data_IF_561563800252
#
_entry.id   IF_561563800252
#
_cell.length_a   1.000
_cell.length_b   1.000
_cell.length_c   1.000
_cell.angle_alpha   90.00
_cell.angle_beta   90.00
_cell.angle_gamma   90.00
#
_symmetry.space_group_name_H-M   'P 1'
#
loop_
_entity.id
_entity.type
_entity.pdbx_description
1 polymer ?
#
# COMPACT_ATOMS: atom_id res chain seq x y z
N UNK A 1 13.47 -26.25 -6.33
CA UNK A 1 13.44 -27.96 -6.83
C UNK A 1 14.82 -27.67 -7.28
N UNK A 2 14.92 -27.36 -7.99
CA UNK A 2 16.97 -27.30 -9.22
C UNK A 2 17.78 -27.69 -7.68
N UNK A 3 17.81 -26.42 -7.36
CA UNK A 3 18.67 -25.99 -6.22
C UNK A 3 19.10 -27.37 -4.99
N UNK A 4 17.90 -27.90 -4.49
CA UNK A 4 17.83 -28.99 -3.84
C UNK A 4 18.65 -30.22 -4.23
N UNK A 5 18.15 -30.13 -5.54
CA UNK A 5 18.55 -31.41 -6.22
C UNK A 5 20.03 -31.01 -6.54
N UNK A 6 20.89 -30.43 -6.65
CA UNK A 6 21.78 -29.87 -6.95
C UNK A 6 22.57 -29.94 -5.30
N UNK A 7 22.67 -29.65 -4.43
CA UNK A 7 22.74 -30.43 -3.22
C UNK A 7 22.92 -31.69 -2.68
N UNK A 8 21.73 -32.21 -2.84
CA UNK A 8 21.58 -33.60 -3.34
C UNK A 8 22.84 -34.54 -3.74
N UNK A 9 22.93 -34.27 -4.52
CA UNK A 9 23.79 -34.25 -6.08
C UNK A 9 25.09 -34.49 -5.13
N UNK A 10 25.53 -33.25 -4.89
CA UNK A 10 26.66 -32.86 -3.77
C UNK A 10 27.05 -33.43 -2.81
N UNK A 11 25.94 -33.83 -2.20
CA UNK A 11 26.35 -35.14 -1.12
C UNK A 11 26.67 -35.80 -1.54
N UNK A 12 26.48 -36.85 -2.36
CA UNK A 12 26.82 -37.98 -2.80
C UNK A 12 28.14 -38.89 -4.03
N UNK A 13 28.24 -37.37 -4.67
CA UNK A 13 29.24 -37.31 -5.55
C UNK A 13 30.88 -36.74 -4.90
N UNK A 14 31.83 -36.63 -5.51
CA UNK A 14 33.29 -35.92 -5.59
C UNK A 14 32.55 -34.60 -5.50
N UNK A 15 33.81 -33.56 -4.85
CA UNK A 15 33.51 -32.49 -4.90
C UNK A 15 33.50 -31.64 -5.76
N UNK A 16 34.31 -32.47 -6.50
CA UNK A 16 35.11 -31.61 -8.47
C UNK A 16 33.77 -32.18 -9.39
N UNK A 17 32.45 -33.25 -9.07
CA UNK A 17 31.48 -33.49 -9.50
C UNK A 17 30.58 -32.39 -9.19
N UNK A 18 30.17 -32.19 -8.03
CA UNK A 18 29.39 -31.61 -7.37
C UNK A 18 29.45 -30.23 -7.73
N UNK A 19 30.55 -29.42 -7.71
CA UNK A 19 31.02 -27.89 -8.35
C UNK A 19 30.34 -28.14 -9.92
N UNK A 20 31.00 -29.44 -10.64
CA UNK A 20 30.69 -28.71 -12.25
C UNK A 20 28.83 -29.32 -12.36
N UNK A 21 28.24 -30.12 -11.85
CA UNK A 21 26.55 -30.25 -11.84
C UNK A 21 26.22 -28.78 -11.42
N UNK A 22 26.62 -28.26 -10.44
CA UNK A 22 25.87 -26.81 -9.52
C UNK A 22 26.67 -25.88 -10.82
N UNK A 23 27.28 -25.76 -11.29
CA UNK A 23 27.46 -24.80 -12.81
C UNK A 23 26.97 -25.27 -13.47
N UNK A 24 26.44 -26.13 -13.97
CA UNK A 24 25.77 -26.75 -15.12
C UNK A 24 23.66 -26.67 -14.67
N UNK A 25 23.80 -26.59 -13.80
CA UNK A 25 22.22 -25.91 -12.85
C UNK A 25 22.39 -24.59 -12.96
N UNK A 26 23.16 -24.18 -12.59
CA UNK A 26 22.89 -22.86 -12.51
C UNK A 26 22.94 -21.99 -14.27
N UNK A 27 23.76 -22.47 -14.65
CA UNK A 27 23.96 -21.94 -16.31
C UNK A 27 22.55 -22.20 -17.21
N UNK A 28 21.43 -23.53 -16.61
CA UNK A 28 20.37 -24.05 -17.00
C UNK A 28 19.28 -22.58 -16.64
N UNK A 29 19.51 -22.51 -15.49
CA UNK A 29 18.55 -21.72 -14.53
C UNK A 29 18.34 -20.38 -14.85
N UNK A 30 19.98 -19.70 -15.61
CA UNK A 30 20.20 -18.65 -15.72
C UNK A 30 19.60 -18.51 -16.66
N UNK A 31 19.35 -19.32 -17.73
CA UNK A 31 18.72 -18.92 -19.03
C UNK A 31 16.73 -19.08 -19.24
N UNK A 32 16.50 -19.46 -18.01
CA UNK A 32 15.39 -19.72 -18.07
C UNK A 32 14.28 -18.59 -18.05
N UNK A 33 13.09 -18.49 -18.48
CA UNK A 33 11.90 -17.38 -18.46
C UNK A 33 12.15 -16.93 -16.72
N UNK A 34 11.66 -17.73 -15.58
CA UNK A 34 11.36 -17.10 -14.58
C UNK A 34 13.04 -16.41 -13.93
N UNK A 35 14.21 -16.85 -14.37
CA UNK A 35 15.32 -16.45 -14.24
C UNK A 35 15.33 -14.91 -14.91
N UNK A 36 15.56 -14.99 -15.99
CA UNK A 36 14.65 -13.28 -16.75
C UNK A 36 13.77 -13.05 -15.62
N UNK A 37 12.57 -12.90 -16.01
CA UNK A 37 11.54 -12.12 -15.22
C UNK A 37 12.01 -11.86 -13.76
N UNK A 38 12.25 -12.85 -13.00
CA UNK A 38 13.35 -12.22 -11.67
C UNK A 38 14.05 -11.01 -11.61
N UNK A 39 14.95 -11.15 -12.69
CA UNK A 39 16.17 -10.20 -12.51
C UNK A 39 15.47 -8.45 -12.76
N UNK A 40 14.36 -9.07 -13.98
CA UNK A 40 13.31 -7.77 -14.41
C UNK A 40 12.85 -6.92 -13.62
N UNK A 41 12.13 -8.05 -12.22
CA UNK A 41 11.35 -7.48 -11.02
C UNK A 41 12.55 -6.80 -10.27
N UNK A 42 13.82 -7.46 -9.97
CA UNK A 42 14.57 -6.84 -9.55
C UNK A 42 15.32 -5.75 -9.49
N UNK A 43 15.10 -5.26 -11.17
CA UNK A 43 16.15 -3.94 -11.97
C UNK A 43 14.79 -3.17 -11.54
N UNK A 44 13.74 -3.25 -11.94
CA UNK A 44 12.43 -2.72 -11.86
C UNK A 44 11.87 -2.27 -10.61
N UNK A 45 12.29 -2.71 -9.13
CA UNK A 45 12.32 -2.21 -8.01
C UNK A 45 13.30 -1.24 -7.48
N UNK A 46 14.34 -0.84 -8.47
CA UNK A 46 15.45 -0.41 -8.11
C UNK A 46 15.34 0.83 -9.13
N UNK A 47 14.46 1.06 -10.06
CA UNK A 47 14.46 2.14 -10.99
C UNK A 47 13.35 2.54 -11.18
N UNK A 48 12.06 2.31 -9.95
CA UNK A 48 11.55 3.03 -9.56
C UNK A 48 11.56 4.11 -8.74
N UNK A 49 12.42 4.03 -8.07
CA UNK A 49 13.06 5.08 -7.09
C UNK A 49 13.51 5.87 -7.96
N UNK A 50 14.04 6.19 -8.89
CA UNK A 50 14.42 7.30 -10.25
C UNK A 50 13.88 7.98 -11.03
N UNK A 51 13.08 8.86 -10.57
CA UNK A 51 12.10 9.60 -11.03
C UNK A 51 12.92 10.95 -11.75
N UNK A 52 12.63 10.76 -13.23
CA UNK A 52 13.18 12.25 -14.19
C UNK A 52 12.80 13.55 -13.39
N UNK A 53 13.73 14.08 -13.33
CA UNK A 53 13.07 15.65 -12.68
C UNK A 53 13.48 15.63 -10.91
N UNK A 54 13.80 14.45 -10.36
CA UNK A 54 14.33 14.75 -9.00
C UNK A 54 15.53 14.31 -8.72
N UNK A 55 16.09 14.54 -9.58
CA UNK A 55 17.68 14.14 -9.55
C UNK A 55 18.73 15.03 -8.51
N UNK A 56 18.54 16.33 -8.52
CA UNK A 56 18.92 17.40 -7.56
C UNK A 56 17.76 17.83 -6.54
N UNK A 57 16.79 17.56 -5.77
CA UNK A 57 15.95 17.35 -5.00
C UNK A 57 16.22 17.04 -3.51
N UNK A 58 16.55 17.67 -3.20
CA UNK A 58 16.47 17.23 -1.43
C UNK A 58 15.54 16.83 -0.43
N UNK A 59 15.23 15.65 0.06
CA UNK A 59 14.56 15.25 0.48
C UNK A 59 14.24 15.93 2.42
N UNK A 60 13.28 16.41 2.37
CA UNK A 60 13.16 16.55 4.22
C UNK A 60 13.61 16.08 4.73
N UNK A 61 14.05 15.57 6.12
CA UNK A 61 14.23 14.57 7.27
C UNK A 61 13.25 14.36 7.85
N UNK A 62 12.60 13.56 8.09
CA UNK A 62 11.54 13.09 9.10
C UNK A 62 11.97 11.88 9.80
N UNK A 63 11.39 12.60 11.19
CA UNK A 63 11.87 11.79 12.64
C UNK A 63 10.48 11.54 13.31
N UNK A 64 9.83 12.79 13.85
CA UNK A 64 8.27 12.46 14.42
C UNK A 64 7.31 12.71 13.38
N UNK A 65 6.56 11.54 13.46
CA UNK A 65 4.96 11.56 12.27
C UNK A 65 3.99 11.48 13.09
N UNK A 66 3.20 12.23 12.58
CA UNK A 66 1.27 12.34 12.93
C UNK A 66 0.70 11.28 12.32
N UNK A 67 -0.38 10.48 12.83
CA UNK A 67 -1.11 9.19 12.05
C UNK A 67 -2.54 9.87 12.26
N UNK A 68 -3.28 10.37 11.98
CA UNK A 68 -4.92 10.76 12.18
C UNK A 68 -5.49 9.65 11.82
N UNK A 69 -6.09 8.99 13.25
CA UNK A 69 -7.56 7.85 13.11
C UNK A 69 -6.13 6.60 13.10
N UNK A 70 -6.93 5.36 13.96
CA UNK A 70 -6.34 4.63 14.73
C UNK A 70 -7.21 3.33 14.50
N UNK A 71 -8.04 3.34 13.31
CA UNK A 71 -8.56 2.23 12.74
C UNK A 71 -7.15 1.12 11.98
N UNK A 72 -7.89 -0.21 11.52
CA UNK A 72 -6.96 -1.09 11.28
C UNK A 72 -5.49 -0.36 10.35
N UNK A 73 -6.00 0.97 9.31
CA UNK A 73 -4.59 1.08 8.37
C UNK A 73 -3.88 1.83 9.23
N UNK A 74 -4.55 2.79 10.22
CA UNK A 74 -3.80 3.75 11.29
C UNK A 74 -2.71 2.99 12.03
N UNK A 75 -3.34 1.62 12.71
CA UNK A 75 -2.18 1.04 13.55
C UNK A 75 -1.38 0.23 12.75
N UNK A 76 -1.62 -0.04 11.34
CA UNK A 76 -0.39 -0.80 10.75
C UNK A 76 0.58 -0.19 10.02
N UNK A 77 0.58 1.36 10.18
CA UNK A 77 1.19 2.55 9.54
C UNK A 77 1.62 2.60 10.61
N UNK A 78 1.11 3.11 11.87
CA UNK A 78 2.14 3.37 12.84
C UNK A 78 3.10 2.54 13.48
N UNK A 79 2.61 0.75 13.14
CA UNK A 79 3.79 -0.33 13.57
C UNK A 79 4.63 -0.19 12.61
N UNK A 80 4.60 0.28 11.32
CA UNK A 80 5.89 0.42 10.32
C UNK A 80 6.73 1.58 10.55
N UNK A 81 6.14 2.51 10.91
CA UNK A 81 7.06 3.35 11.39
C UNK A 81 7.91 3.42 12.53
N UNK A 82 7.19 3.12 13.67
CA UNK A 82 7.71 2.57 15.27
C UNK A 82 9.02 1.65 14.47
N UNK A 83 8.22 0.59 13.86
CA UNK A 83 9.58 -0.40 14.12
C UNK A 83 10.83 -0.11 12.68
N UNK A 84 10.58 0.96 12.07
CA UNK A 84 11.81 1.95 11.16
C UNK A 84 12.27 3.07 11.82
N UNK A 85 12.08 3.21 13.50
CA UNK A 85 12.93 3.68 14.47
C UNK A 85 12.17 5.21 14.40
N UNK A 86 11.05 6.02 13.77
CA UNK A 86 10.49 7.11 14.00
C UNK A 86 9.75 7.19 15.52
N UNK A 87 9.20 8.80 15.69
CA UNK A 87 8.83 9.03 16.79
C UNK A 87 7.38 9.12 15.99
N UNK A 88 6.10 8.27 16.66
CA UNK A 88 5.00 8.29 15.97
C UNK A 88 3.48 9.12 17.44
N UNK A 89 2.92 10.02 16.76
CA UNK A 89 1.74 10.51 17.56
C UNK A 89 0.93 10.15 16.65
N UNK A 90 -0.02 9.48 17.32
CA UNK A 90 -1.60 9.27 16.94
C UNK A 90 -2.75 10.07 17.40
N UNK A 91 -3.17 10.53 16.51
CA UNK A 91 -4.79 11.45 17.04
C UNK A 91 -5.90 10.53 16.82
N UNK A 92 -6.64 10.56 17.54
CA UNK A 92 -7.95 9.62 17.83
C UNK A 92 -8.90 10.86 18.32
N UNK A 93 -10.45 10.29 17.92
CA UNK A 93 -11.53 11.31 17.99
C UNK A 93 -11.72 11.35 19.83
N UNK A 94 -11.82 10.36 20.34
CA UNK A 94 -11.92 9.92 21.77
C UNK A 94 -10.47 8.87 22.62
N UNK A 95 -10.71 9.50 23.94
CA UNK A 95 -9.78 8.37 24.89
C UNK A 95 -10.03 7.22 24.53
N UNK A 96 -11.12 6.57 24.34
CA UNK A 96 -11.30 4.86 24.66
C UNK A 96 -11.07 4.45 22.84
N UNK A 97 -11.50 5.28 22.17
CA UNK A 97 -10.67 4.99 20.17
C UNK A 97 -9.26 5.31 20.45
N UNK A 98 -8.08 6.11 21.33
CA UNK A 98 -7.10 6.38 21.37
C UNK A 98 -6.32 5.40 22.05
N UNK A 99 -7.13 4.84 23.25
CA UNK A 99 -6.52 3.60 24.21
C UNK A 99 -6.48 2.29 23.49
N UNK A 100 -7.44 2.04 22.31
CA UNK A 100 -7.68 0.99 21.45
C UNK A 100 -6.82 1.06 20.04
N UNK A 101 -6.68 2.22 19.93
CA UNK A 101 -5.89 2.30 18.71
C UNK A 101 -4.02 2.12 19.35
N UNK A 102 -3.83 2.61 20.87
CA UNK A 102 -2.71 2.27 21.33
C UNK A 102 -2.18 0.79 21.86
N UNK A 103 -3.42 0.36 22.12
CA UNK A 103 -3.31 -1.64 22.49
C UNK A 103 -3.19 -1.92 20.95
N UNK A 104 -3.50 -1.58 20.18
CA UNK A 104 -3.53 -2.39 18.68
C UNK A 104 -2.03 -2.19 18.59
N UNK A 105 -1.75 -1.08 18.70
CA UNK A 105 -0.10 -1.04 18.18
C UNK A 105 1.15 -1.72 19.11
N UNK A 106 0.30 -1.87 19.62
CA UNK A 106 0.88 -2.46 20.69
C UNK A 106 1.48 -4.26 20.73
N UNK A 107 -0.14 -4.47 20.37
CA UNK A 107 -0.23 -5.74 19.91
C UNK A 107 0.84 -5.97 18.87
N UNK A 108 0.17 -5.26 17.26
CA UNK A 108 0.96 -5.39 16.42
C UNK A 108 2.47 -5.05 16.44
N UNK A 109 3.03 -4.92 17.61
CA UNK A 109 4.41 -4.92 18.01
C UNK A 109 4.78 -6.30 18.40
N UNK A 110 4.29 -6.54 19.14
CA UNK A 110 4.41 -8.11 20.04
C UNK A 110 4.43 -8.67 19.19
N UNK A 111 3.89 -9.16 18.27
CA UNK A 111 3.28 -9.95 16.92
C UNK A 111 4.92 -10.17 15.97
N UNK A 112 5.73 -9.00 15.68
CA UNK A 112 7.35 -9.31 15.54
C UNK A 112 7.98 -10.05 16.53
N UNK A 113 8.01 -9.43 17.88
CA UNK A 113 8.74 -10.24 18.96
C UNK A 113 8.10 -11.24 18.44
N UNK A 114 6.95 -11.93 18.96
CA UNK A 114 6.81 -13.69 18.92
C UNK A 114 7.31 -14.55 17.79
N UNK A 115 7.10 -13.51 16.65
CA UNK A 115 7.66 -14.28 15.52
C UNK A 115 9.67 -14.09 15.33
N UNK A 116 10.21 -13.62 15.99
CA UNK A 116 11.61 -13.72 16.25
C UNK A 116 11.89 -12.20 14.95
N UNK A 117 10.68 -11.79 14.49
CA UNK A 117 11.61 -10.37 13.81
C UNK A 117 11.76 -9.00 14.45
N UNK A 118 11.71 -9.07 15.77
CA UNK A 118 12.03 -7.98 16.93
C UNK A 118 12.49 -8.69 18.33
N UNK A 119 13.48 -7.84 18.11
CA UNK A 119 13.99 -8.18 20.06
C UNK A 119 12.95 -7.24 20.85
N UNK A 120 13.06 -7.89 22.48
CA UNK A 120 12.26 -7.37 23.10
C UNK A 120 12.96 -5.93 23.69
N UNK A 121 13.97 -5.12 23.46
CA UNK A 121 14.82 -4.35 23.51
C UNK A 121 14.14 -2.96 22.73
N UNK A 122 14.28 -3.51 21.37
CA UNK A 122 13.80 -2.91 20.12
C UNK A 122 12.06 -2.52 20.50
N UNK A 123 11.24 -4.03 20.63
CA UNK A 123 9.81 -3.39 21.25
C UNK A 123 9.49 -2.31 22.27
N UNK A 124 10.63 -2.66 23.07
CA UNK A 124 10.23 -1.89 24.47
C UNK A 124 10.75 0.05 24.12
N UNK A 125 12.26 0.27 23.36
CA UNK A 125 12.08 1.42 22.36
C UNK A 125 10.95 1.66 21.82
N UNK A 126 10.13 1.09 20.73
CA UNK A 126 9.76 1.53 19.89
C UNK A 126 8.38 1.75 20.60
N UNK A 127 7.47 0.92 21.95
CA UNK A 127 6.53 1.68 22.52
C UNK A 127 6.76 3.01 23.43
N UNK A 128 8.05 3.21 23.70
CA UNK A 128 8.46 4.91 24.31
C UNK A 128 8.19 5.72 22.94
N UNK A 129 8.39 5.59 21.90
CA UNK A 129 8.31 6.10 20.87
C UNK A 129 6.94 6.66 20.55
N UNK A 130 5.88 6.00 21.05
CA UNK A 130 4.13 6.31 20.69
C UNK A 130 3.89 7.27 21.85
N UNK A 131 3.63 8.23 21.04
CA UNK A 131 2.21 8.79 21.78
C UNK A 131 0.77 9.09 21.20
N UNK A 132 0.20 8.47 22.00
CA UNK A 132 -1.53 8.50 21.47
C UNK A 132 -2.18 9.87 22.46
N UNK A 133 -3.15 10.65 21.49
CA UNK A 133 -3.61 11.72 22.03
C UNK A 133 -5.20 11.70 21.57
N UNK A 134 -6.23 12.94 21.68
CA UNK A 134 -7.04 13.06 21.18
C UNK A 134 -7.06 15.09 21.31
N UNK A 135 -6.33 15.49 21.32
CA UNK A 135 -5.89 17.21 20.90
C UNK A 135 -4.85 17.29 19.68
N UNK A 136 -5.21 17.90 18.95
CA UNK A 136 -4.26 17.91 17.73
C UNK A 136 -2.92 18.97 18.18
N UNK A 137 -3.36 19.95 18.87
CA UNK A 137 -1.78 20.26 19.29
C UNK A 137 -0.49 19.35 19.52
N UNK A 138 -0.79 17.77 19.61
CA UNK A 138 -0.07 16.48 19.67
C UNK A 138 0.97 16.77 18.81
N UNK A 139 0.37 17.47 17.46
CA UNK A 139 0.83 17.17 16.30
C UNK A 139 1.99 18.27 15.86
N UNK A 140 2.40 19.57 16.49
CA UNK A 140 2.99 20.31 16.70
C UNK A 140 4.68 20.29 16.58
N UNK A 141 5.15 18.99 16.17
CA UNK A 141 6.23 18.26 16.14
C UNK A 141 6.23 17.93 15.15
N UNK A 142 5.56 16.82 14.52
CA UNK A 142 5.30 16.18 13.47
C UNK A 142 6.24 17.22 12.27
N UNK A 143 6.63 16.72 11.25
CA UNK A 143 7.28 16.95 10.08
C UNK A 143 6.83 15.98 9.11
N UNK A 144 6.26 14.82 9.13
CA UNK A 144 4.93 14.58 8.16
C UNK A 144 3.72 13.98 8.94
N UNK A 145 2.44 13.97 8.14
CA UNK A 145 1.20 13.60 8.93
C UNK A 145 0.72 12.77 8.24
N UNK A 146 0.25 11.52 8.24
CA UNK A 146 -0.58 10.59 7.40
C UNK A 146 -1.78 10.49 8.39
N UNK A 147 -2.92 10.93 7.22
CA UNK A 147 -4.16 10.87 7.53
C UNK A 147 -4.57 9.15 6.68
N UNK A 148 -5.48 8.71 8.11
CA UNK A 148 -6.03 7.07 7.97
C UNK A 148 -7.59 7.13 8.47
N UNK A 149 -8.17 8.14 8.42
CA UNK A 149 -9.57 7.87 8.74
C UNK A 149 -10.83 7.71 7.32
N UNK A 150 -11.89 7.31 7.66
CA UNK A 150 -13.13 6.69 7.24
C UNK A 150 -12.89 7.43 5.60
N UNK A 151 -13.35 6.49 4.60
CA UNK A 151 -13.13 7.19 2.96
C UNK A 151 -14.45 7.79 2.15
N UNK A 152 -14.49 8.85 3.59
CA UNK A 152 -15.17 9.96 3.29
C UNK A 152 -14.54 10.97 2.31
N UNK A 153 -15.01 12.02 1.50
CA UNK A 153 -14.36 13.23 1.01
C UNK A 153 -14.53 14.54 1.97
N UNK A 154 -15.91 14.41 2.87
CA UNK A 154 -15.98 15.48 3.32
C UNK A 154 -15.33 15.35 4.76
N UNK A 155 -15.47 14.26 5.32
CA UNK A 155 -14.28 13.80 6.77
C UNK A 155 -12.73 14.47 6.33
N UNK A 156 -12.85 13.50 5.30
CA UNK A 156 -11.29 14.09 4.70
C UNK A 156 -10.68 15.45 4.76
N UNK A 157 -11.55 16.40 4.06
CA UNK A 157 -11.57 17.72 3.57
C UNK A 157 -11.72 18.46 5.55
N UNK A 158 -12.86 17.86 5.78
CA UNK A 158 -12.61 18.36 7.29
C UNK A 158 -11.19 18.13 8.29
N UNK A 159 -10.61 17.13 8.44
CA UNK A 159 -9.29 16.51 8.92
C UNK A 159 -8.45 17.08 8.56
N UNK A 160 -8.16 17.54 7.03
CA UNK A 160 -7.34 18.47 6.67
C UNK A 160 -7.39 20.18 6.71
N UNK A 161 -8.12 20.44 6.92
CA UNK A 161 -8.71 21.79 7.53
C UNK A 161 -8.37 21.60 8.89
N UNK A 162 -8.45 21.17 10.10
CA UNK A 162 -8.26 21.35 11.36
C UNK A 162 -6.09 21.27 10.76
N UNK A 163 -5.80 20.07 10.16
CA UNK A 163 -4.46 19.56 9.99
C UNK A 163 -4.02 20.93 9.51
N UNK A 164 -4.32 21.40 8.90
CA UNK A 164 -3.40 22.73 8.43
C UNK A 164 -3.53 24.05 8.77
N UNK A 165 -4.34 24.16 10.24
CA UNK A 165 -4.59 24.98 11.26
C UNK A 165 -3.22 24.50 12.16
N UNK A 166 -3.13 23.20 12.32
CA UNK A 166 -2.80 22.85 13.91
C UNK A 166 -1.35 22.32 13.59
N UNK A 167 -1.08 21.89 11.99
CA UNK A 167 0.62 21.52 11.60
C UNK A 167 1.51 22.44 12.12
N UNK A 168 2.87 22.37 12.15
CA UNK A 168 3.91 22.94 12.39
C UNK A 168 4.10 23.71 10.17
N UNK A 169 4.45 24.92 10.22
CA UNK A 169 4.71 25.32 8.92
C UNK A 169 5.76 24.43 8.45
N UNK A 170 5.85 23.81 7.11
CA UNK A 170 6.69 23.22 6.78
C UNK A 170 6.21 21.45 6.60
N UNK A 171 5.55 21.13 7.61
CA UNK A 171 5.00 19.58 7.83
C UNK A 171 4.36 19.29 6.11
N UNK A 172 4.35 18.09 5.93
CA UNK A 172 3.67 17.31 5.27
C UNK A 172 2.48 16.54 5.44
N UNK A 173 1.54 16.66 4.69
CA UNK A 173 0.07 16.28 4.92
C UNK A 173 -0.53 15.00 4.01
N UNK A 174 -0.17 14.21 4.39
CA UNK A 174 -0.23 12.93 3.92
C UNK A 174 -1.82 12.38 3.92
N UNK A 175 -2.23 11.48 2.78
CA UNK A 175 -3.64 10.64 2.96
C UNK A 175 -3.59 9.47 2.83
N UNK A 176 -3.90 8.44 3.22
CA UNK A 176 -3.89 7.19 2.75
C UNK A 176 -4.96 6.92 2.15
N UNK A 177 -5.47 7.45 1.50
CA UNK A 177 -7.10 7.19 0.30
C UNK A 177 -6.95 6.30 -0.39
N UNK A 178 -7.65 5.36 -0.72
CA UNK A 178 -7.51 4.40 -1.98
C UNK A 178 -8.37 4.70 -3.25
N UNK A 179 -8.92 6.00 -3.19
CA UNK A 179 -9.96 5.91 -4.55
C UNK A 179 -10.01 7.86 -4.47
N UNK A 180 -10.27 8.37 -3.34
CA UNK A 180 -10.57 10.14 -3.47
C UNK A 180 -9.29 10.78 -4.13
N UNK A 181 -10.16 12.05 -5.12
CA UNK A 181 -9.30 12.61 -5.50
C UNK A 181 -8.01 13.62 -4.33
N UNK A 182 -7.08 13.46 -4.34
CA UNK A 182 -6.00 13.93 -3.88
C UNK A 182 -6.34 15.54 -4.24
N UNK A 183 -6.21 16.02 -4.91
CA UNK A 183 -6.47 17.72 -5.31
C UNK A 183 -7.40 17.97 -5.06
N UNK A 184 -8.74 17.35 -4.34
CA UNK A 184 -9.55 17.72 -4.20
C UNK A 184 -9.47 18.65 -2.17
N UNK A 185 -8.67 17.10 -1.51
CA UNK A 185 -8.51 17.37 -0.27
C UNK A 185 -7.39 18.15 -0.26
N UNK A 186 -6.84 18.84 -1.26
CA UNK A 186 -5.21 19.62 -1.05
C UNK A 186 -5.74 20.70 -0.83
N UNK A 187 -7.19 21.35 -1.97
CA UNK A 187 -7.85 22.66 -2.20
C UNK A 187 -7.96 22.74 -0.83
N UNK A 188 -8.70 22.36 -0.24
CA UNK A 188 -9.04 23.04 1.10
C UNK A 188 -8.18 23.32 2.30
N UNK A 189 -6.85 23.47 1.58
CA UNK A 189 -5.55 23.49 2.78
C UNK A 189 -5.52 24.80 2.19
N UNK A 190 -3.92 25.54 2.75
CA UNK A 190 -3.44 27.21 2.55
C UNK A 190 -2.28 26.42 1.49
N UNK A 191 -1.96 25.54 2.26
CA UNK A 191 -0.52 24.32 1.71
C UNK A 191 -0.40 23.53 0.57
N UNK A 192 -1.61 23.99 -0.55
CA UNK A 192 -1.24 21.85 -1.29
C UNK A 192 -0.36 21.50 -2.16
N UNK A 193 0.92 22.54 -1.89
CA UNK A 193 2.02 21.93 -1.89
C UNK A 193 2.22 20.77 -1.38
N UNK A 194 2.26 20.99 0.32
CA UNK A 194 2.85 20.37 1.01
C UNK A 194 1.78 18.83 1.22
N UNK A 195 0.93 18.97 0.21
CA UNK A 195 0.14 17.85 0.26
C UNK A 195 0.35 16.88 -0.92
N UNK A 196 -0.17 15.40 -0.25
CA UNK A 196 0.30 14.22 -1.05
C UNK A 196 -0.72 12.97 -0.25
N UNK A 197 -0.52 12.26 -2.04
CA UNK A 197 -1.29 10.66 -1.25
C UNK A 197 0.01 9.69 -0.68
N UNK A 198 -0.28 8.72 0.06
CA UNK A 198 0.41 8.19 0.81
C UNK A 198 -0.75 6.38 0.60
N UNK A 199 -0.45 5.75 0.00
CA UNK A 199 -1.58 5.05 -0.53
C UNK A 199 -1.11 3.21 0.39
N UNK A 200 -0.94 3.12 1.18
CA UNK A 200 -0.67 1.97 2.00
C UNK A 200 -1.40 0.90 1.46
N UNK A 201 -1.02 -0.49 1.23
CA UNK A 201 -1.78 -1.54 0.91
C UNK A 201 -2.44 -2.36 2.41
N UNK A 202 -3.12 -2.65 3.23
CA UNK A 202 -3.93 -3.57 3.80
C UNK A 202 -3.36 -5.16 3.46
N UNK A 203 -2.53 -5.71 5.08
CA UNK A 203 -1.92 -4.95 6.21
C UNK A 203 -1.01 -3.88 5.81
N UNK A 204 -1.09 -2.94 6.32
CA UNK A 204 0.70 -2.22 5.84
C UNK A 204 1.43 -2.67 6.44
N UNK A 205 1.74 -3.08 7.66
CA UNK A 205 2.68 -3.87 8.21
C UNK A 205 3.69 -5.16 7.59
N UNK A 206 2.96 -5.59 6.86
CA UNK A 206 3.34 -6.67 5.67
C UNK A 206 3.38 -6.45 4.52
N UNK A 207 2.12 -5.49 3.64
CA UNK A 207 2.53 -5.09 2.39
C UNK A 207 3.69 -3.98 2.63
N UNK A 208 4.48 -4.52 1.17
CA UNK A 208 5.91 -4.03 1.19
C UNK A 208 5.36 -2.62 -0.57
N UNK A 209 4.34 -2.59 -1.04
CA UNK A 209 4.27 -1.61 -2.35
C UNK A 209 3.31 -0.37 -1.05
N UNK A 210 3.79 0.82 -1.61
CA UNK A 210 3.62 2.08 -1.46
C UNK A 210 3.22 2.75 -2.42
N UNK A 211 1.89 3.21 -2.44
CA UNK A 211 1.88 4.41 -3.57
C UNK A 211 1.76 5.74 -3.55
N UNK A 212 2.83 6.59 -3.84
CA UNK A 212 3.08 7.69 -3.63
C UNK A 212 2.13 8.43 -4.69
N UNK A 213 1.34 9.10 -4.29
CA UNK A 213 0.05 9.55 -5.03
C UNK A 213 0.28 11.23 -5.41
N UNK A 214 1.09 11.77 -6.23
CA UNK A 214 1.53 13.28 -6.49
C UNK A 214 0.25 14.11 -7.61
N UNK A 215 0.13 15.05 -6.50
CA UNK A 215 -1.22 15.82 -6.81
C UNK A 215 -0.84 17.16 -7.87
N UNK A 216 -1.55 17.73 -8.19
CA UNK A 216 -1.01 18.99 -8.97
C UNK A 216 0.08 19.76 -8.68
N UNK A 217 -0.38 19.99 -7.44
CA UNK A 217 0.54 21.61 -6.74
C UNK A 217 1.85 20.91 -6.12
N UNK A 218 1.69 19.42 -6.08
CA UNK A 218 2.35 18.63 -4.89
C UNK A 218 4.14 19.19 -4.97
N UNK A 219 4.91 19.98 -4.01
CA UNK A 219 5.74 20.07 -4.03
C UNK A 219 7.00 19.02 -4.26
N UNK A 220 8.21 18.90 -5.82
CA UNK A 220 8.79 18.27 -5.94
C UNK A 220 10.07 17.92 -4.34
N UNK A 221 9.98 18.80 -3.72
CA UNK A 221 10.69 18.12 -2.68
C UNK A 221 9.72 17.25 -1.57
N UNK A 222 8.25 17.28 -1.69
CA UNK A 222 7.74 16.44 -0.73
C UNK A 222 7.60 15.41 -1.81
N UNK A 223 7.53 15.00 -2.30
CA UNK A 223 7.88 13.47 -3.15
C UNK A 223 9.23 13.29 -3.08
N UNK A 224 9.83 13.97 -2.97
CA UNK A 224 11.37 13.25 -2.29
C UNK A 224 11.69 12.84 -1.33
N UNK A 225 10.98 13.52 -0.58
CA UNK A 225 10.67 13.16 1.07
C UNK A 225 10.02 11.84 1.26
N UNK A 226 8.64 11.70 0.47
CA UNK A 226 8.00 10.52 0.26
C UNK A 226 8.90 9.25 0.15
N UNK A 227 9.35 9.18 -0.86
CA UNK A 227 10.40 8.33 -1.86
C UNK A 227 11.68 8.19 -0.65
N UNK A 228 12.30 8.63 0.36
CA UNK A 228 12.96 8.27 1.35
C UNK A 228 12.36 8.30 2.14
N UNK A 229 10.94 8.08 2.84
CA UNK A 229 10.52 7.72 3.63
C UNK A 229 10.07 6.23 3.60
N UNK A 230 9.36 6.01 2.36
CA UNK A 230 9.29 4.58 2.11
C UNK A 230 10.42 3.81 1.99
N UNK A 231 11.51 4.29 1.21
CA UNK A 231 12.88 3.58 1.50
C UNK A 231 12.95 3.48 2.69
N UNK A 232 13.01 4.22 4.12
CA UNK A 232 13.35 4.21 5.60
C UNK A 232 12.66 3.11 6.23
N UNK A 233 11.36 3.18 5.70
CA UNK A 233 9.69 1.85 5.95
C UNK A 233 10.32 0.22 5.46
N UNK A 234 10.96 0.37 4.38
CA UNK A 234 11.75 -1.25 3.82
C UNK A 234 10.52 -1.37 2.81
N UNK A 235 9.95 0.25 2.63
CA UNK A 235 8.72 -0.03 1.38
C UNK A 235 9.10 0.36 -0.37
N UNK A 236 8.37 -0.21 -1.01
CA UNK A 236 8.51 0.27 -2.58
C UNK A 236 8.04 1.04 -2.80
N UNK A 237 8.63 2.43 -2.72
CA UNK A 237 7.41 3.72 -3.43
C UNK A 237 7.61 3.60 -4.74
N UNK A 238 6.36 3.55 -5.23
CA UNK A 238 5.72 3.89 -6.96
C UNK A 238 5.22 5.29 -6.59
N UNK A 239 5.30 6.41 -7.72
CA UNK A 239 5.17 7.08 -8.07
C UNK A 239 3.61 7.12 -8.67
N UNK A 240 2.89 7.83 -8.60
CA UNK A 240 1.40 7.77 -9.35
C UNK A 240 1.06 9.38 -9.34
N UNK A 241 0.27 9.46 -10.75
CA UNK A 241 -0.48 10.60 -10.88
C UNK A 241 -1.69 10.62 -10.34
N UNK A 242 -2.41 11.73 -9.87
CA UNK A 242 -4.22 11.51 -9.33
C UNK A 242 -5.24 10.56 -10.40
N UNK A 243 -5.33 9.72 -10.40
CA UNK A 243 -6.42 8.99 -11.00
C UNK A 243 -7.27 7.81 -10.13
N UNK A 244 -8.48 7.86 -10.74
CA UNK A 244 -9.09 6.95 -10.09
C UNK A 244 -8.36 5.25 -9.71
N UNK A 245 -8.22 4.92 -8.67
CA UNK A 245 -7.98 3.71 -8.21
C UNK A 245 -6.15 3.79 -8.43
N UNK A 246 -5.62 5.04 -8.95
CA UNK A 246 -4.50 5.10 -8.74
C UNK A 246 -3.54 4.10 -9.87
N UNK A 247 -2.70 3.08 -9.40
CA UNK A 247 -2.06 1.90 -9.81
C UNK A 247 -2.35 0.60 -9.61
N UNK A 248 -3.20 0.47 -8.30
CA UNK A 248 -2.77 -1.31 -8.42
C UNK A 248 -4.66 -1.35 -8.07
N UNK A 249 -5.72 -0.68 -7.59
CA UNK A 249 -6.79 -0.62 -7.25
C UNK A 249 -7.67 -0.31 -9.14
N UNK A 250 -7.01 0.55 -9.62
CA UNK A 250 -6.96 0.63 -11.36
C UNK A 250 -6.60 -0.46 -11.85
N UNK A 251 -6.15 -1.06 -11.89
CA UNK A 251 -5.26 -2.55 -12.80
C UNK A 251 -5.98 -3.73 -11.72
N UNK A 252 -6.44 -4.02 -10.81
CA UNK A 252 -7.35 -4.99 -9.99
C UNK A 252 -8.79 -5.19 -10.70
N UNK A 253 -9.01 -3.17 -10.90
CA UNK A 253 -10.60 -3.04 -11.35
C UNK A 253 -10.57 -3.62 -12.73
N UNK A 254 -9.60 -3.37 -13.58
CA UNK A 254 -9.81 -4.47 -15.01
C UNK A 254 -9.69 -5.70 -15.03
N UNK A 255 -8.59 -6.61 -14.35
CA UNK A 255 -8.91 -7.88 -14.02
C UNK A 255 -9.69 -8.19 -13.83
N UNK A 256 -10.80 -7.62 -12.51
CA UNK A 256 -12.31 -8.21 -11.99
C UNK A 256 -13.09 -8.42 -12.88
N UNK A 257 -12.66 -7.42 -13.84
CA UNK A 257 -13.96 -7.32 -14.77
C UNK A 257 -14.39 -8.64 -15.60
N UNK A 258 -12.95 -8.86 -15.84
CA UNK A 258 -12.66 -10.21 -16.41
C UNK A 258 -13.06 -11.52 -15.96
N UNK A 259 -12.88 -11.61 -14.70
CA UNK A 259 -13.52 -12.67 -13.80
C UNK A 259 -15.08 -12.95 -13.38
N UNK A 260 -15.40 -11.22 -13.26
CA UNK A 260 -16.93 -11.15 -13.54
C UNK A 260 -17.76 -11.80 -14.96
N UNK A 261 -16.78 -11.66 -16.01
CA UNK A 261 -17.84 -12.24 -17.27
C UNK A 261 -17.72 -13.61 -17.32
N UNK A 262 -16.29 -14.03 -16.92
CA UNK A 262 -16.27 -15.64 -16.38
C UNK A 262 -17.24 -16.37 -15.87
N UNK A 263 -17.77 -15.89 -14.45
CA UNK A 263 -18.71 -15.89 -14.13
C UNK A 263 -20.05 -15.96 -14.60
N UNK A 264 -20.72 -14.71 -15.15
CA UNK A 264 -21.30 -14.55 -16.27
C UNK A 264 -21.63 -15.67 -17.30
N UNK A 265 -20.45 -15.94 -18.08
CA UNK A 265 -20.58 -17.35 -19.08
C UNK A 265 -20.57 -18.67 -18.48
N UNK A 266 -20.52 -18.87 -17.06
CA UNK A 266 -20.68 -20.05 -16.08
C UNK A 266 -20.13 -20.58 -15.25
N UNK A 267 -18.73 -20.34 -15.49
CA UNK A 267 -18.20 -20.72 -14.73
C UNK A 267 -18.12 -20.17 -13.19
N UNK A 268 -17.69 -21.46 -12.20
CA UNK A 268 -17.40 -21.55 -10.93
C UNK A 268 -16.50 -20.17 -10.55
N UNK A 269 -17.15 -19.73 -8.93
CA UNK A 269 -15.64 -19.11 -8.70
C UNK A 269 -14.58 -19.96 -8.32
N UNK A 270 -14.69 -21.02 -7.47
CA UNK A 270 -13.78 -22.36 -7.32
C UNK A 270 -12.98 -22.67 -8.23
N UNK A 271 -13.30 -22.88 -9.58
CA UNK A 271 -12.91 -22.86 -10.93
C UNK A 271 -11.94 -21.70 -11.59
N UNK A 272 -12.38 -20.02 -11.71
CA UNK A 272 -11.49 -19.55 -11.77
C UNK A 272 -10.11 -19.54 -10.80
N UNK A 273 -10.65 -19.45 -9.42
CA UNK A 273 -9.74 -19.51 -8.36
C UNK A 273 -8.72 -20.52 -8.52
N UNK A 274 -8.58 -21.81 -8.65
CA UNK A 274 -7.90 -23.31 -9.27
C UNK A 274 -7.32 -22.76 -10.57
N UNK A 275 -8.13 -21.57 -11.30
CA UNK A 275 -6.75 -21.62 -12.41
C UNK A 275 -5.74 -20.52 -12.47
N UNK A 276 -6.04 -19.54 -12.08
CA UNK A 276 -5.53 -18.81 -11.46
C UNK A 276 -4.89 -18.48 -10.55
N UNK A 277 -4.46 -19.52 -9.85
CA UNK A 277 -3.76 -20.13 -8.56
C UNK A 277 -2.56 -20.95 -9.12
N UNK A 278 -3.39 -21.96 -9.81
CA UNK A 278 -2.28 -22.88 -10.94
C UNK A 278 -1.26 -22.19 -11.87
N UNK A 279 -1.97 -20.53 -12.75
CA UNK A 279 -1.33 -19.77 -13.21
C UNK A 279 -0.10 -19.18 -12.81
N UNK A 280 0.28 -19.20 -11.24
CA UNK A 280 1.20 -18.65 -10.20
C UNK A 280 0.57 -17.27 -9.48
N UNK A 281 -0.92 -17.38 -9.24
CA UNK A 281 -1.45 -16.06 -8.06
C UNK A 281 -0.83 -16.74 -7.04
N UNK A 282 -0.49 -15.72 -5.88
CA UNK A 282 -0.86 -16.41 -4.61
C UNK A 282 -2.17 -16.78 -4.14
N UNK A 283 -2.76 -16.41 -4.85
CA UNK A 283 -4.46 -16.65 -4.37
C UNK A 283 -5.34 -16.03 -5.14
N UNK A 284 -6.29 -16.53 -5.17
CA UNK A 284 -7.71 -16.86 -6.30
C UNK A 284 -7.88 -15.65 -6.28
N UNK A 285 -8.76 -14.51 -7.32
CA UNK A 285 -9.77 -13.85 -7.28
C UNK A 285 -10.70 -13.60 -6.43
N UNK A 286 -11.61 -14.32 -6.16
CA UNK A 286 -12.72 -14.78 -5.76
C UNK A 286 -12.40 -15.10 -3.89
N UNK A 287 -11.66 -15.35 -3.88
CA UNK A 287 -10.95 -15.40 -1.87
C UNK A 287 -10.52 -14.76 -1.55
N UNK A 288 -9.61 -13.53 -2.74
CA UNK A 288 -9.15 -12.25 -2.58
C UNK A 288 -10.38 -11.15 -2.17
N UNK A 289 -11.34 -11.42 -3.06
CA UNK A 289 -11.92 -10.70 -2.52
C UNK A 289 -13.09 -11.10 -0.79
N UNK A 290 -13.34 -11.92 -0.93
CA UNK A 290 -14.15 -12.85 0.29
C UNK A 290 -13.24 -11.69 1.57
N UNK A 291 -11.89 -11.46 1.34
CA UNK A 291 -10.82 -11.28 2.38
C UNK A 291 -11.11 -9.70 2.62
N UNK A 292 -11.38 -9.04 1.29
CA UNK A 292 -11.21 -7.79 1.47
C UNK A 292 -12.46 -7.18 1.92
N UNK A 293 -13.59 -8.52 1.60
CA UNK A 293 -14.94 -7.72 2.12
C UNK A 293 -15.82 -7.15 1.10
N UNK A 294 -16.62 -7.77 1.16
CA UNK A 294 -18.30 -7.28 -0.38
C UNK A 294 -18.57 -5.81 -0.45
N UNK A 295 -17.78 -5.44 1.14
CA UNK A 295 -18.88 -4.11 1.22
C UNK A 295 -18.13 -2.72 0.86
N UNK A 296 -16.53 -3.22 0.51
CA UNK A 296 -16.24 -2.06 0.34
C UNK A 296 -16.09 -1.75 -1.43
N UNK A 297 -16.53 -3.09 -2.07
CA UNK A 297 -16.57 -2.81 -3.76
C UNK A 297 -18.20 -2.11 -4.03
N UNK A 298 -19.70 -2.76 -3.22
CA UNK A 298 -21.25 -1.72 -2.89
C UNK A 298 -21.01 -0.73 -2.39
N UNK A 299 -19.88 -0.43 -1.52
CA UNK A 299 -20.34 1.15 -1.20
C UNK A 299 -19.12 2.23 -1.64
N UNK A 300 -18.54 1.87 -2.56
CA UNK A 300 -17.61 2.57 -3.94
C UNK A 300 -18.91 3.19 -5.33
N UNK A 301 -20.01 3.06 -4.74
CA UNK A 301 -20.97 3.65 -5.49
C UNK A 301 -20.92 4.43 -7.07
N UNK A 302 -19.41 5.01 -7.27
CA UNK A 302 -18.99 6.10 -8.15
C UNK A 302 -18.04 5.31 -8.97
N UNK A 303 -17.97 3.97 -9.08
CA UNK A 303 -17.28 3.45 -10.17
C UNK A 303 -18.05 2.70 -11.46
N UNK A 304 -19.30 2.03 -10.87
CA UNK A 304 -20.47 1.31 -11.51
C UNK A 304 -20.96 2.20 -12.55
N UNK A 305 -20.26 3.43 -13.44
CA UNK A 305 -20.27 4.51 -14.46
C UNK A 305 -21.16 3.59 -15.58
N UNK A 306 -22.38 2.68 -15.87
CA UNK A 306 -22.64 2.70 -17.21
C UNK A 306 -22.68 4.04 -17.77
N UNK A 307 -21.96 3.87 -18.96
CA UNK A 307 -21.56 4.90 -19.70
C UNK A 307 -23.02 5.06 -20.63
N UNK A 308 -23.48 6.65 -20.10
CA UNK A 308 -25.05 6.82 -20.64
C UNK A 308 -25.15 6.78 -22.12
N UNK A 309 -24.43 6.19 -23.27
CA UNK A 309 -24.81 5.66 -24.55
C UNK A 309 -25.25 4.31 -24.80
N UNK A 310 -24.61 3.31 -23.81
CA UNK A 310 -25.22 1.90 -23.35
C UNK A 310 -26.49 1.27 -23.00
N UNK A 311 -26.93 2.28 -21.70
CA UNK A 311 -28.32 2.48 -21.52
C UNK A 311 -29.65 2.54 -21.99
N UNK A 312 -29.28 3.13 -23.58
CA UNK A 312 -30.81 3.31 -24.27
C UNK A 312 -29.98 1.98 -25.20
N UNK A 313 -29.69 1.55 -25.13
CA UNK A 313 -29.76 0.28 -26.55
C UNK A 313 -30.82 -1.04 -25.64
N UNK A 314 -30.56 -1.03 -24.86
CA UNK A 314 -31.09 -2.44 -23.82
C UNK A 314 -32.93 -2.23 -23.20
N UNK A 315 -33.24 -1.24 -24.06
CA UNK A 315 -34.58 -0.94 -23.59
C UNK A 315 -35.71 -0.94 -25.06
N UNK A 316 -35.13 -1.14 -25.89
CA UNK A 316 -35.75 -0.85 -26.84
C UNK A 316 -35.52 -2.63 -28.25
N UNK A 317 -36.41 -3.78 -27.74
CA UNK A 317 -37.17 -4.52 -28.51
C UNK A 317 -37.22 -5.83 -27.64
N UNK A 318 -38.68 -6.05 -27.00
CA UNK A 318 -39.41 -7.02 -26.76
C UNK A 318 -41.09 -6.40 -27.33
N UNK A 319 -40.90 -6.41 -28.80
CA UNK A 319 -42.04 -7.52 -29.10
C UNK A 319 -42.01 -8.56 -30.04
N UNK A 320 -42.42 -9.42 -29.96
CA UNK A 320 -43.56 -10.31 -31.40
C UNK A 320 -42.32 -10.99 -32.00
N UNK A 321 -42.12 -12.70 -31.71
CA UNK A 321 -42.66 -13.35 -32.81
C UNK A 321 -42.47 -14.79 -31.72
N UNK A 322 -44.10 -14.96 -31.88
CA UNK A 322 -44.81 -16.65 -31.67
C UNK A 322 -43.75 -17.32 -31.43
#
# INVERSE_FOLDING_TARGET
MRALESIEYGLSASFEEGLRNERAVFQGLRKSSQSRALRHAFFAERAVAKIPGLENTHPRDIQHLGIVGGGTMGIGIAVCALKAGFNVVLLERTLAESARARAGIEAGLQAFVERDRMTSSDHTAARQRLVTDTDYACLSTTELIIEAVFEDMEIKKEVFRQLDEHAPDGTILATNTSYLNTDEIAAVTSRPEDVIGLHFFSPAQLMRLLEIVKGEKTGSHVVATCLAFARRLDKVGVLAGVCDGFIGNRILFHYRKQVDYMLEDGAMPWEIDQAMESFGMAMGPFRVMDQAGWILDGRTGSGFGTHPRSARALRGNRRSVV
#
